data_IF_407660617671
#
_entry.id   IF_407660617671
#
_cell.length_a   1.000
_cell.length_b   1.000
_cell.length_c   1.000
_cell.angle_alpha   90.00
_cell.angle_beta   90.00
_cell.angle_gamma   90.00
#
_symmetry.space_group_name_H-M   'P 1'
#
loop_
_entity.id
_entity.type
_entity.pdbx_description
1 polymer ?
#
# COMPACT_ATOMS: atom_id res chain seq x y z
N UNK A 1 -5.76 22.20 1.52
CA UNK A 1 -6.14 20.64 1.55
C UNK A 1 -6.93 19.71 0.77
N UNK A 2 -7.65 20.50 -0.54
CA UNK A 2 -7.91 19.62 -1.56
C UNK A 2 -7.18 19.21 -2.11
N UNK A 3 -6.34 20.06 -2.58
CA UNK A 3 -4.63 19.58 -3.34
C UNK A 3 -4.05 19.06 -2.70
N UNK A 4 -3.90 18.84 -1.54
CA UNK A 4 -2.62 18.15 -0.91
C UNK A 4 -3.53 16.46 -1.06
N UNK A 5 -4.94 15.99 -0.63
CA UNK A 5 -5.82 15.18 -0.87
C UNK A 5 -5.67 14.39 -2.59
N UNK A 6 -5.74 15.23 -3.02
CA UNK A 6 -5.26 15.00 -4.59
C UNK A 6 -4.36 14.43 -5.27
N UNK A 7 -3.02 15.23 -4.57
CA UNK A 7 -1.67 14.60 -4.62
C UNK A 7 -1.48 13.47 -3.72
N UNK A 8 -1.81 13.14 -2.42
CA UNK A 8 -1.47 11.81 -1.79
C UNK A 8 -2.17 10.72 -2.34
N UNK A 9 -3.65 10.99 -2.69
CA UNK A 9 -4.53 9.80 -3.44
C UNK A 9 -3.65 9.16 -4.66
N UNK A 10 -2.90 10.49 -5.54
CA UNK A 10 -2.50 10.15 -7.18
C UNK A 10 -1.15 9.38 -6.77
N UNK A 11 -0.07 10.00 -6.03
CA UNK A 11 1.04 9.28 -5.89
C UNK A 11 0.77 8.26 -4.95
N UNK A 12 0.14 7.54 -4.04
CA UNK A 12 -0.14 6.58 -3.10
C UNK A 12 -1.27 5.27 -4.32
N UNK A 13 -1.43 5.80 -5.44
CA UNK A 13 -2.75 4.64 -6.10
C UNK A 13 -1.74 4.48 -7.06
N UNK A 14 -0.49 5.27 -8.23
CA UNK A 14 0.50 5.09 -8.86
C UNK A 14 1.50 4.32 -8.34
N UNK A 15 1.67 4.39 -7.13
CA UNK A 15 3.05 3.84 -6.10
C UNK A 15 2.70 2.02 -6.16
N UNK A 16 1.38 2.01 -5.14
CA UNK A 16 0.55 0.94 -5.34
C UNK A 16 -0.10 0.08 -6.25
N UNK A 17 -0.41 0.77 -7.01
CA UNK A 17 -0.75 -0.16 -8.63
C UNK A 17 0.53 -0.96 -9.43
N UNK A 18 1.78 -0.03 -9.35
CA UNK A 18 3.41 -0.65 -9.93
C UNK A 18 3.39 -1.42 -9.13
N UNK A 19 3.49 -1.28 -7.43
CA UNK A 19 3.75 -2.34 -6.65
C UNK A 19 2.87 -3.72 -6.42
N UNK A 20 1.88 -3.61 -6.52
CA UNK A 20 0.79 -4.84 -7.01
C UNK A 20 0.76 -5.49 -8.20
N UNK A 21 1.04 -4.81 -9.13
CA UNK A 21 0.74 -5.43 -10.57
C UNK A 21 2.24 -6.22 -10.45
N UNK A 22 3.07 -5.47 -9.87
CA UNK A 22 4.57 -6.54 -9.91
C UNK A 22 4.41 -7.78 -8.92
N UNK A 23 3.71 -7.75 -7.81
CA UNK A 23 2.93 -8.81 -7.11
C UNK A 23 2.54 -9.81 -8.24
N UNK A 24 1.57 -9.18 -8.61
CA UNK A 24 0.61 -10.35 -9.62
C UNK A 24 1.30 -10.71 -10.14
N UNK A 25 2.33 -9.96 -11.16
CA UNK A 25 3.04 -10.63 -12.72
C UNK A 25 4.10 -11.53 -11.96
N UNK A 26 4.44 -11.69 -10.69
CA UNK A 26 6.01 -12.36 -10.17
C UNK A 26 7.27 -11.72 -10.55
N UNK A 27 7.09 -10.08 -10.22
CA UNK A 27 8.15 -9.36 -10.92
C UNK A 27 9.63 -10.30 -9.77
N UNK A 28 10.74 -10.54 -9.74
CA UNK A 28 11.74 -11.47 -8.94
C UNK A 28 11.67 -10.56 -7.72
N UNK A 29 11.97 -9.37 -7.53
CA UNK A 29 12.03 -8.89 -6.13
C UNK A 29 10.76 -9.21 -5.39
N UNK A 30 9.77 -9.59 -5.86
CA UNK A 30 8.85 -9.85 -4.57
C UNK A 30 8.94 -10.75 -4.30
N UNK A 31 8.82 -11.88 -5.99
CA UNK A 31 8.82 -13.15 -5.40
C UNK A 31 10.34 -13.80 -4.07
N UNK A 32 10.93 -13.32 -4.50
CA UNK A 32 12.53 -13.35 -3.27
C UNK A 32 11.90 -12.92 -2.37
N UNK A 33 10.99 -11.20 -2.45
CA UNK A 33 11.20 -11.01 -0.71
C UNK A 33 9.93 -11.70 -0.05
N UNK A 34 8.94 -12.58 -0.56
CA UNK A 34 8.23 -13.37 0.19
C UNK A 34 8.92 -14.94 0.46
N UNK A 35 9.81 -15.23 -0.40
CA UNK A 35 10.42 -15.98 -0.37
C UNK A 35 11.01 -15.93 1.11
N UNK A 36 12.33 -14.99 0.86
CA UNK A 36 12.94 -14.86 2.23
C UNK A 36 12.08 -14.45 3.58
N UNK A 37 11.09 -13.80 3.78
CA UNK A 37 10.07 -13.49 4.40
C UNK A 37 9.61 -15.10 4.87
N UNK A 38 9.50 -16.68 4.34
CA UNK A 38 8.77 -17.51 3.74
C UNK A 38 7.54 -17.59 4.40
N UNK A 39 7.21 -16.54 3.70
CA UNK A 39 5.53 -16.39 2.85
C UNK A 39 5.25 -17.01 1.71
N UNK A 40 4.29 -17.41 1.68
CA UNK A 40 3.99 -18.39 0.38
C UNK A 40 3.11 -17.31 -0.52
N UNK A 41 3.68 -17.84 -1.85
CA UNK A 41 3.65 -17.50 -3.55
C UNK A 41 2.12 -16.64 -3.67
N UNK A 42 1.02 -17.65 -2.73
CA UNK A 42 -0.25 -17.42 -3.20
C UNK A 42 -0.29 -15.74 -2.25
N UNK A 43 0.06 -15.69 -1.21
CA UNK A 43 0.08 -14.96 -0.33
C UNK A 43 0.34 -13.98 -0.67
N UNK A 44 1.81 -13.84 -1.92
CA UNK A 44 2.30 -12.64 -2.40
C UNK A 44 1.01 -12.09 -3.64
N UNK A 45 0.58 -13.26 -4.30
CA UNK A 45 -0.87 -12.20 -5.04
C UNK A 45 -1.90 -12.05 -4.53
N UNK A 46 -2.49 -12.30 -3.16
CA UNK A 46 -3.53 -11.73 -2.68
C UNK A 46 -2.95 -10.32 -1.64
N UNK A 47 -2.09 -10.13 -1.57
CA UNK A 47 -0.96 -8.75 -1.26
C UNK A 47 -1.12 -7.69 -2.30
N UNK A 48 -0.72 -8.52 -3.59
CA UNK A 48 -0.30 -7.56 -5.20
C UNK A 48 -2.04 -7.01 -5.59
N UNK A 49 -3.37 -8.15 -5.42
CA UNK A 49 -4.39 -8.28 -5.40
C UNK A 49 -5.18 -6.82 -4.47
N UNK A 50 -4.78 -6.97 -3.38
CA UNK A 50 -5.23 -6.05 -2.45
C UNK A 50 -4.70 -4.43 -2.70
N UNK A 51 -3.18 -4.46 -2.98
CA UNK A 51 -2.72 -3.19 -3.50
C UNK A 51 -3.27 -2.67 -4.58
N UNK A 52 -3.88 -3.74 -5.55
CA UNK A 52 -4.21 -2.77 -6.94
C UNK A 52 -5.89 -1.97 -6.62
N UNK A 53 -6.18 -3.15 -6.07
CA UNK A 53 -7.77 -2.92 -5.69
C UNK A 53 -8.09 -1.73 -4.74
N UNK A 54 -7.16 -1.34 -3.94
CA UNK A 54 -6.85 0.16 -2.95
C UNK A 54 -6.42 1.05 -4.27
N UNK A 55 -5.18 1.03 -4.88
CA UNK A 55 -5.40 1.58 -5.75
C UNK A 55 -6.31 2.32 -6.80
N UNK A 56 -6.81 1.37 -7.38
CA UNK A 56 -8.18 1.77 -7.98
C UNK A 56 -9.27 2.70 -7.01
N UNK A 57 -9.48 1.87 -5.92
CA UNK A 57 -10.25 3.07 -5.29
C UNK A 57 -9.72 4.46 -5.13
N UNK A 58 -9.03 4.72 -4.89
CA UNK A 58 -7.70 6.04 -4.92
C UNK A 58 -8.32 6.68 -5.95
N UNK A 59 -8.02 5.59 -7.36
CA UNK A 59 -8.56 6.88 -8.43
C UNK A 59 -9.97 7.54 -8.55
N UNK A 60 -10.56 6.20 -7.99
CA UNK A 60 -11.75 6.59 -8.24
C UNK A 60 -12.30 7.28 -7.24
N UNK A 61 -11.44 7.99 -5.94
CA UNK A 61 -11.70 8.83 -5.14
C UNK A 61 -11.59 10.30 -5.51
N UNK A 62 -12.11 10.56 -7.22
CA UNK A 62 -12.08 11.43 -7.55
C UNK A 62 -13.53 11.86 -7.72
N UNK A 63 -14.67 10.56 -8.09
CA UNK A 63 -16.24 11.25 -7.98
C UNK A 63 -16.25 10.95 -6.28
N UNK A 64 -15.87 11.03 -5.36
CA UNK A 64 -16.11 10.30 -4.11
C UNK A 64 -15.09 10.38 -3.28
N UNK A 65 -15.25 11.51 -1.94
CA UNK A 65 -14.15 10.66 -0.42
C UNK A 65 -13.99 9.51 0.02
N UNK A 66 -15.74 8.98 -0.14
CA UNK A 66 -15.60 7.32 0.57
C UNK A 66 -14.48 6.80 0.02
N UNK A 67 -14.40 6.41 -1.69
CA UNK A 67 -13.59 5.79 -2.38
C UNK A 67 -11.91 6.00 -1.16
N UNK A 68 -11.44 6.94 -1.56
CA UNK A 68 -10.60 7.34 -0.85
C UNK A 68 -10.28 7.26 0.17
N UNK A 69 -11.04 7.11 1.42
CA UNK A 69 -11.05 6.37 2.79
C UNK A 69 -11.11 5.01 2.64
N UNK A 70 -11.66 4.30 1.74
CA UNK A 70 -12.10 2.86 1.77
C UNK A 70 -10.03 2.42 0.77
N UNK A 71 -9.71 2.98 0.26
CA UNK A 71 -8.41 3.15 -0.24
C UNK A 71 -7.52 3.14 0.82
N UNK A 72 -7.34 4.21 1.03
CA UNK A 72 -6.16 4.49 2.34
C UNK A 72 -6.65 3.25 3.76
N UNK A 73 -7.58 3.03 3.56
CA UNK A 73 -7.87 1.88 5.20
C UNK A 73 -7.07 0.52 4.55
N UNK A 74 -7.43 0.34 3.28
CA UNK A 74 -6.62 -1.27 2.76
C UNK A 74 -5.32 -1.03 2.73
N UNK A 75 -4.83 0.00 2.38
CA UNK A 75 -3.30 0.65 2.15
C UNK A 75 -2.60 0.53 3.75
N UNK A 76 -3.20 0.99 4.61
CA UNK A 76 -2.77 1.23 5.85
C UNK A 76 -2.73 0.17 6.51
N UNK A 77 -3.43 -0.85 6.87
CA UNK A 77 -4.00 -2.46 6.98
C UNK A 77 -2.48 -3.24 6.18
N UNK A 78 -2.39 -2.62 4.93
CA UNK A 78 -1.31 -3.70 4.61
C UNK A 78 0.14 -3.11 4.82
N UNK A 79 0.26 -1.49 4.98
CA UNK A 79 1.52 -1.21 5.65
C UNK A 79 1.90 -1.74 6.74
N UNK A 80 1.29 -1.99 8.09
CA UNK A 80 0.53 -2.25 9.31
C UNK A 80 1.37 -3.47 9.17
N UNK A 81 0.88 -4.66 8.15
CA UNK A 81 1.10 -5.88 8.20
C UNK A 81 2.43 -6.48 7.45
N UNK A 82 2.55 -5.30 6.35
CA UNK A 82 4.36 -5.07 5.89
C UNK A 82 5.34 -4.84 6.93
N UNK A 83 5.14 -3.69 7.59
CA UNK A 83 5.66 -3.71 8.75
C UNK A 83 5.97 -4.74 9.91
N UNK A 84 5.17 -5.48 10.33
CA UNK A 84 4.79 -6.94 11.53
C UNK A 84 5.50 -7.61 10.56
N UNK A 85 5.40 -7.92 9.38
CA UNK A 85 6.83 -9.08 8.90
C UNK A 85 8.09 -8.67 9.11
N UNK A 86 8.35 -7.24 8.59
CA UNK A 86 9.72 -7.22 8.88
C UNK A 86 10.47 -7.25 9.98
N UNK A 87 9.90 -6.87 10.83
CA UNK A 87 10.24 -6.68 12.48
C UNK A 87 9.99 -8.29 12.67
N UNK A 88 9.41 -9.63 12.06
CA UNK A 88 9.41 -11.08 12.70
C UNK A 88 10.45 -11.84 11.96
N UNK A 89 10.94 -10.52 11.23
CA UNK A 89 12.01 -11.25 10.28
C UNK A 89 13.47 -10.61 10.59
N UNK A 90 13.72 -9.41 11.30
CA UNK A 90 14.42 -8.75 11.88
C UNK A 90 15.37 -8.07 10.75
N UNK A 91 14.68 -7.44 10.27
CA UNK A 91 14.76 -6.52 8.99
C UNK A 91 15.64 -5.32 9.86
N UNK A 92 16.35 -4.66 9.24
CA UNK A 92 17.18 -3.07 9.73
C UNK A 92 15.53 -2.11 9.57
N UNK A 93 15.86 -1.20 10.04
CA UNK A 93 15.01 -0.15 9.80
C UNK A 93 14.85 0.59 8.40
N UNK A 94 16.28 0.95 7.85
CA UNK A 94 16.10 1.65 6.62
C UNK A 94 15.32 0.26 5.21
N UNK A 95 15.71 -0.45 5.60
CA UNK A 95 15.26 -2.10 5.09
C UNK A 95 13.21 -1.61 5.03
N UNK A 96 12.66 -1.25 6.13
CA UNK A 96 11.64 -0.82 6.49
C UNK A 96 10.84 0.43 6.04
N UNK A 97 11.68 1.28 5.89
CA UNK A 97 11.79 2.60 5.50
C UNK A 97 10.69 2.60 4.27
N UNK A 98 10.90 1.99 3.24
CA UNK A 98 9.83 2.53 2.18
C UNK A 98 8.18 2.52 2.59
N UNK A 99 7.49 1.17 3.36
CA UNK A 99 6.67 0.45 3.86
C UNK A 99 6.35 2.06 4.73
N UNK A 100 6.95 2.25 5.50
CA UNK A 100 6.81 3.42 7.04
C UNK A 100 6.03 4.59 6.36
N UNK A 101 7.11 5.12 5.27
CA UNK A 101 6.60 6.38 5.24
C UNK A 101 5.51 6.26 3.81
N UNK A 102 5.43 5.00 3.14
CA UNK A 102 4.06 4.76 2.41
C UNK A 102 3.09 4.86 3.33
N UNK A 103 3.11 4.12 4.43
CA UNK A 103 1.97 3.65 5.46
C UNK A 103 2.00 4.98 6.13
N UNK A 104 2.86 5.95 6.45
CA UNK A 104 2.72 7.43 7.25
C UNK A 104 1.82 8.23 6.33
N UNK A 105 2.13 7.78 5.06
CA UNK A 105 1.14 8.99 4.04
C UNK A 105 -0.34 8.63 3.77
N UNK A 106 -0.07 7.00 3.94
CA UNK A 106 -1.54 6.32 3.82
C UNK A 106 -2.53 6.97 4.58
N UNK A 107 -1.99 7.06 6.06
CA UNK A 107 -2.50 7.57 7.28
C UNK A 107 -2.75 8.94 7.27
N UNK A 108 -2.10 9.49 6.73
CA UNK A 108 -2.27 11.45 6.69
C UNK A 108 -3.48 11.18 5.59
N UNK A 109 -3.28 10.78 4.68
CA UNK A 109 -4.44 10.08 3.27
C UNK A 109 -5.94 10.47 4.18
N UNK A 110 -5.92 9.49 4.86
CA UNK A 110 -7.04 8.78 5.79
C UNK A 110 -7.55 9.54 6.68
N UNK A 111 -6.38 10.19 7.30
CA UNK A 111 -7.51 11.82 8.16
C UNK A 111 -7.65 12.60 7.45
N UNK A 112 -6.98 13.34 6.39
CA UNK A 112 -7.75 13.79 5.97
C UNK A 112 -9.10 14.06 5.08
N UNK A 113 -9.12 13.24 4.00
CA UNK A 113 -10.45 12.74 3.41
C UNK A 113 -11.08 12.37 4.70
N UNK A 114 -11.34 11.86 5.63
CA UNK A 114 -12.38 11.55 6.83
C UNK A 114 -12.39 12.66 6.88
N UNK A 115 -11.94 14.21 7.30
CA UNK A 115 -12.35 15.82 7.73
C UNK A 115 -12.72 16.05 6.74
N UNK A 116 -12.30 15.71 5.68
CA UNK A 116 -13.07 16.53 4.36
C UNK A 116 -14.60 17.06 4.37
#
# INVERSE_FOLDING_TARGET
MVVLIVLLQMILGIVFFIAGIGKLTGARVYVNAFRRWRLSQSFRLVVGGLEVFASVLLFAGIFSYVFVILGALILVGISIGGILIHLSVKDRIYEMLPIIILGALAFILLLLAGIA
#
